data_IF_839389888723
#
_entry.id   IF_839389888723
#
_cell.length_a   1.000
_cell.length_b   1.000
_cell.length_c   1.000
_cell.angle_alpha   90.00
_cell.angle_beta   90.00
_cell.angle_gamma   90.00
#
_symmetry.space_group_name_H-M   'P 1'
#
loop_
_entity.id
_entity.type
_entity.pdbx_description
1 polymer ?
#
# COMPACT_ATOMS: atom_id res chain seq x y z
N UNK A 1 -31.37 60.84 -54.59
CA UNK A 1 -31.17 60.11 -53.32
C UNK A 1 -30.38 59.64 -54.11
N UNK A 2 -28.74 59.66 -53.04
CA UNK A 2 -27.88 58.58 -53.79
C UNK A 2 -27.74 57.54 -52.44
N UNK A 3 -27.96 55.98 -52.99
CA UNK A 3 -27.90 54.71 -52.32
C UNK A 3 -26.46 54.75 -51.67
N UNK A 4 -26.25 55.14 -50.77
CA UNK A 4 -25.29 54.34 -50.18
C UNK A 4 -24.80 52.61 -50.96
N UNK A 5 -24.37 52.15 -51.13
CA UNK A 5 -23.80 50.57 -51.05
C UNK A 5 -23.11 50.23 -50.37
N UNK A 6 -22.79 49.21 -49.25
CA UNK A 6 -22.01 49.33 -48.38
C UNK A 6 -21.19 47.88 -48.81
N UNK A 7 -19.81 48.21 -49.22
CA UNK A 7 -19.04 47.01 -49.50
C UNK A 7 -18.88 46.41 -48.57
N UNK A 8 -19.67 46.12 -48.08
CA UNK A 8 -19.36 44.60 -46.85
C UNK A 8 -20.32 43.60 -46.43
N UNK A 9 -20.62 43.01 -47.71
CA UNK A 9 -21.44 41.94 -47.50
C UNK A 9 -20.12 40.69 -47.91
N UNK A 10 -19.89 39.66 -46.69
CA UNK A 10 -19.16 38.28 -47.18
C UNK A 10 -18.13 38.49 -46.29
N UNK A 11 -17.37 39.54 -45.47
CA UNK A 11 -16.12 38.99 -44.67
C UNK A 11 -16.39 38.17 -43.77
N UNK A 12 -15.83 37.31 -43.39
CA UNK A 12 -15.72 36.72 -42.11
C UNK A 12 -15.52 36.90 -40.73
N UNK A 13 -16.10 37.39 -40.08
CA UNK A 13 -15.29 38.15 -38.62
C UNK A 13 -15.31 37.33 -37.36
N UNK A 14 -14.32 37.16 -36.63
CA UNK A 14 -14.15 36.27 -35.62
C UNK A 14 -15.47 36.76 -34.39
N UNK A 15 -16.14 36.16 -33.84
CA UNK A 15 -16.94 36.33 -32.70
C UNK A 15 -16.29 36.69 -32.03
N UNK A 16 -15.24 36.51 -31.27
CA UNK A 16 -14.65 36.80 -30.10
C UNK A 16 -14.27 38.22 -29.74
N UNK A 17 -13.13 38.43 -31.04
CA UNK A 17 -12.22 39.72 -31.09
C UNK A 17 -12.75 40.98 -32.26
N UNK A 18 -13.63 40.27 -33.19
CA UNK A 18 -14.08 41.15 -34.39
C UNK A 18 -13.32 41.73 -35.28
N UNK A 19 -12.11 40.85 -35.22
CA UNK A 19 -11.29 40.95 -36.20
C UNK A 19 -11.81 40.17 -37.67
N UNK A 20 -11.72 40.62 -38.83
CA UNK A 20 -11.94 40.26 -40.30
C UNK A 20 -11.23 39.06 -40.23
N UNK A 21 -11.21 38.19 -41.08
CA UNK A 21 -10.43 37.22 -42.01
C UNK A 21 -9.52 37.59 -42.86
N UNK A 22 -9.36 38.66 -43.03
CA UNK A 22 -8.07 39.49 -43.56
C UNK A 22 -6.75 40.27 -42.23
N UNK A 23 -7.16 40.09 -41.15
CA UNK A 23 -6.76 40.64 -40.03
C UNK A 23 -5.86 39.58 -39.39
N UNK A 24 -6.29 38.13 -39.92
CA UNK A 24 -5.57 36.85 -38.72
C UNK A 24 -5.47 35.99 -39.97
N UNK A 25 -4.46 35.17 -39.36
CA UNK A 25 -3.97 34.24 -40.88
C UNK A 25 -4.47 32.87 -40.89
N UNK A 26 -5.82 32.56 -40.01
CA UNK A 26 -6.61 31.15 -40.23
C UNK A 26 -7.93 31.69 -39.28
N UNK A 27 -9.00 31.92 -40.05
CA UNK A 27 -10.37 31.99 -39.92
C UNK A 27 -11.03 30.26 -39.28
N UNK A 28 -11.80 29.72 -38.29
CA UNK A 28 -12.43 28.88 -38.18
C UNK A 28 -13.85 28.97 -37.76
N UNK A 29 -14.36 28.66 -38.97
CA UNK A 29 -15.95 28.65 -38.84
C UNK A 29 -17.08 27.39 -38.86
N UNK A 30 -18.01 28.05 -37.98
CA UNK A 30 -18.84 26.31 -37.74
C UNK A 30 -19.99 27.16 -38.40
N UNK A 31 -21.34 26.40 -37.58
CA UNK A 31 -22.52 26.88 -37.76
C UNK A 31 -23.24 28.30 -37.07
N UNK A 32 -22.65 28.65 -37.59
CA UNK A 32 -22.87 30.48 -37.64
C UNK A 32 -21.90 31.39 -36.51
N UNK A 33 -20.91 30.86 -35.88
CA UNK A 33 -20.24 31.26 -35.09
C UNK A 33 -18.72 30.87 -35.86
N UNK A 34 -17.30 32.11 -35.79
CA UNK A 34 -16.22 31.83 -36.37
C UNK A 34 -15.04 32.51 -35.38
N UNK A 35 -13.94 31.74 -35.54
CA UNK A 35 -12.95 31.96 -34.35
C UNK A 35 -11.62 32.08 -35.06
N UNK A 36 -10.98 33.09 -34.69
CA UNK A 36 -9.55 33.32 -35.12
C UNK A 36 -8.51 32.93 -34.31
N UNK A 37 -6.99 32.21 -34.89
CA UNK A 37 -6.16 31.68 -34.84
C UNK A 37 -5.65 32.67 -33.33
N UNK A 38 -5.90 33.42 -33.01
CA UNK A 38 -5.31 34.27 -32.15
C UNK A 38 -6.04 34.25 -31.20
N UNK A 39 -7.78 34.04 -30.79
CA UNK A 39 -8.77 33.89 -30.56
C UNK A 39 -8.34 32.15 -29.78
N UNK A 40 -8.24 31.16 -30.64
CA UNK A 40 -7.73 30.15 -29.67
C UNK A 40 -6.43 29.78 -29.16
N UNK A 41 -5.66 30.90 -29.22
CA UNK A 41 -4.22 30.67 -28.51
C UNK A 41 -4.40 31.31 -27.27
N UNK A 42 -5.78 32.42 -27.00
CA UNK A 42 -5.99 32.84 -25.99
C UNK A 42 -6.33 32.15 -25.24
N UNK A 43 -7.93 31.76 -25.78
CA UNK A 43 -8.42 30.44 -24.98
C UNK A 43 -7.35 29.31 -24.70
N UNK A 44 -6.62 29.10 -25.03
CA UNK A 44 -5.85 28.01 -24.78
C UNK A 44 -5.21 28.00 -24.01
N UNK A 45 -4.38 29.35 -24.06
CA UNK A 45 -3.84 29.92 -22.41
C UNK A 45 -4.41 29.93 -21.65
N UNK A 46 -5.51 30.62 -21.79
CA UNK A 46 -6.78 31.02 -20.43
C UNK A 46 -6.67 29.44 -19.58
N UNK A 47 -7.19 28.83 -20.50
CA UNK A 47 -7.20 27.02 -19.85
C UNK A 47 -5.99 26.70 -19.03
N UNK A 48 -4.80 26.71 -19.90
CA UNK A 48 -3.84 26.16 -19.40
C UNK A 48 -3.21 27.25 -18.01
N UNK A 49 -3.31 28.51 -18.10
CA UNK A 49 -3.38 29.01 -16.87
C UNK A 49 -4.29 28.68 -15.57
N UNK A 50 -5.24 28.41 -15.83
CA UNK A 50 -6.47 27.83 -14.85
C UNK A 50 -5.68 26.50 -14.97
N UNK A 51 -5.62 25.83 -15.50
CA UNK A 51 -4.67 24.40 -15.09
C UNK A 51 -3.63 24.50 -14.31
N UNK A 52 -2.55 25.77 -14.43
CA UNK A 52 -1.48 25.60 -14.32
C UNK A 52 -1.66 26.32 -12.39
N UNK A 53 -2.72 27.30 -12.37
CA UNK A 53 -2.90 27.63 -10.78
C UNK A 53 -3.49 26.32 -10.34
N UNK A 54 -4.42 24.99 -10.96
CA UNK A 54 -5.15 24.51 -10.08
C UNK A 54 -4.01 23.19 -9.65
N UNK A 55 -3.03 23.08 -10.54
CA UNK A 55 -1.76 22.40 -9.74
C UNK A 55 -0.97 23.33 -9.29
N UNK A 56 -0.55 24.56 -9.31
CA UNK A 56 0.07 24.88 -8.11
C UNK A 56 -0.94 24.80 -7.18
N UNK A 57 -1.35 24.79 -6.64
CA UNK A 57 -2.81 25.11 -5.71
C UNK A 57 -2.64 23.61 -4.97
N UNK A 58 -3.19 22.25 -5.68
CA UNK A 58 -2.88 20.83 -5.64
C UNK A 58 -1.19 20.76 -5.07
N UNK A 59 -0.31 22.05 -5.25
CA UNK A 59 1.32 21.62 -4.77
C UNK A 59 1.17 21.53 -2.91
N UNK A 60 0.40 21.16 -2.35
CA UNK A 60 -0.35 20.97 -0.53
C UNK A 60 -0.39 19.74 -0.86
N UNK A 61 -0.93 19.01 -1.40
CA UNK A 61 -1.79 18.03 -1.19
C UNK A 61 -0.49 16.18 -1.17
N UNK A 62 0.59 16.25 -1.73
CA UNK A 62 1.23 15.43 -1.66
C UNK A 62 1.61 15.25 -0.08
N UNK A 63 1.51 13.67 0.61
CA UNK A 63 1.76 13.67 1.85
C UNK A 63 2.75 13.44 2.02
N UNK A 64 3.64 13.72 3.15
CA UNK A 64 5.17 14.31 3.21
C UNK A 64 5.32 12.41 3.67
N UNK A 65 6.47 12.15 3.60
CA UNK A 65 7.60 11.21 4.32
C UNK A 65 7.18 10.26 5.73
N UNK A 66 7.26 11.23 6.32
CA UNK A 66 6.96 11.26 7.74
C UNK A 66 4.92 10.94 8.01
N UNK A 67 4.75 11.62 7.21
CA UNK A 67 2.62 11.25 7.25
C UNK A 67 2.41 10.26 6.96
N UNK A 68 2.99 9.53 5.63
CA UNK A 68 2.81 8.12 4.94
C UNK A 68 3.44 6.89 6.17
N UNK A 69 4.87 7.25 6.59
CA UNK A 69 5.15 6.69 7.76
C UNK A 69 4.55 6.18 8.79
N UNK A 70 3.78 7.68 9.57
CA UNK A 70 2.78 7.63 10.54
C UNK A 70 1.22 6.72 10.30
N UNK A 71 1.06 6.98 8.86
CA UNK A 71 -0.03 5.76 8.20
C UNK A 71 0.38 4.43 8.08
N UNK A 72 1.50 4.06 7.88
CA UNK A 72 2.20 2.83 7.52
C UNK A 72 2.03 2.13 9.38
N UNK A 73 2.49 2.58 9.84
CA UNK A 73 2.73 2.64 11.66
C UNK A 73 1.61 2.05 12.46
N UNK A 74 0.52 2.53 11.72
CA UNK A 74 -1.00 2.95 12.56
C UNK A 74 -1.42 1.23 11.93
N UNK A 75 -1.11 0.79 10.63
CA UNK A 75 -1.77 -0.33 10.17
C UNK A 75 -0.57 -1.69 10.43
N UNK A 76 0.37 -1.62 10.23
CA UNK A 76 1.67 -2.35 9.87
C UNK A 76 2.61 -2.34 11.09
N UNK A 77 2.76 -3.41 11.83
CA UNK A 77 3.19 -3.54 13.23
C UNK A 77 5.07 -4.14 12.97
N UNK A 78 5.71 -3.48 13.39
CA UNK A 78 7.54 -3.80 12.84
C UNK A 78 8.02 -3.33 11.85
N UNK A 79 9.06 -3.77 11.08
CA UNK A 79 9.12 -3.32 9.69
C UNK A 79 9.67 -2.01 9.34
N UNK A 80 9.83 -1.36 9.98
CA UNK A 80 10.40 0.36 10.55
C UNK A 80 11.58 0.78 9.54
N UNK A 81 12.25 -0.44 9.07
CA UNK A 81 13.87 -0.02 8.02
C UNK A 81 12.26 0.17 6.58
N UNK A 82 11.70 -1.13 6.13
CA UNK A 82 10.83 -0.71 5.13
C UNK A 82 9.85 0.27 5.17
N UNK A 83 9.24 0.57 6.19
CA UNK A 83 7.91 1.46 6.10
C UNK A 83 9.10 2.99 5.68
N UNK A 84 10.04 3.46 6.15
CA UNK A 84 11.30 4.39 5.98
C UNK A 84 11.50 4.16 4.58
N UNK A 85 11.62 3.35 4.07
CA UNK A 85 12.30 2.92 2.82
C UNK A 85 11.45 3.06 1.71
N UNK A 86 10.35 2.89 1.74
CA UNK A 86 9.13 2.60 0.99
C UNK A 86 8.58 4.45 1.49
N UNK A 87 8.31 5.01 2.52
CA UNK A 87 7.84 6.23 2.43
C UNK A 87 8.05 7.23 1.73
N UNK A 88 10.14 7.34 1.59
CA UNK A 88 10.40 7.68 0.57
C UNK A 88 10.41 7.65 -0.69
N UNK A 89 10.77 6.62 -1.37
CA UNK A 89 10.52 6.02 -2.29
C UNK A 89 9.68 6.39 -3.48
N UNK A 90 8.09 6.38 -2.51
CA UNK A 90 6.74 6.56 -2.73
C UNK A 90 6.43 7.97 -2.98
N UNK A 91 6.89 8.80 -2.30
CA UNK A 91 6.77 10.69 -2.36
C UNK A 91 8.23 10.97 -3.10
N UNK A 92 9.27 10.33 -3.20
CA UNK A 92 9.70 10.55 -4.64
C UNK A 92 9.20 10.09 -5.47
N UNK A 93 8.64 8.98 -6.13
CA UNK A 93 7.85 8.68 -7.25
C UNK A 93 6.59 9.59 -7.76
N UNK A 94 5.73 9.85 -6.97
CA UNK A 94 4.89 11.07 -6.94
C UNK A 94 5.36 12.62 -7.46
N UNK A 95 6.62 12.78 -6.58
CA UNK A 95 7.09 14.18 -6.39
C UNK A 95 7.83 14.23 -8.08
N UNK A 96 8.13 13.01 -8.92
CA UNK A 96 8.87 12.93 -10.06
C UNK A 96 7.57 13.23 -11.01
N UNK A 97 6.45 12.65 -10.47
CA UNK A 97 5.44 12.12 -11.12
C UNK A 97 4.62 14.02 -11.63
N UNK A 98 4.73 14.24 -10.52
CA UNK A 98 3.82 15.95 -10.35
C UNK A 98 4.89 16.62 -11.13
N UNK A 99 6.50 17.22 -11.34
CA UNK A 99 7.48 17.73 -11.71
C UNK A 99 7.42 17.82 -12.95
N UNK A 100 7.18 16.19 -13.78
CA UNK A 100 7.31 16.13 -15.24
C UNK A 100 5.48 16.90 -15.48
N UNK A 101 4.76 17.01 -15.04
CA UNK A 101 3.16 17.08 -15.48
C UNK A 101 3.36 18.60 -15.50
N UNK A 102 4.04 19.37 -14.64
CA UNK A 102 4.45 20.87 -14.23
C UNK A 102 5.49 21.46 -15.46
N UNK A 103 6.37 20.59 -15.64
CA UNK A 103 7.39 20.80 -17.19
C UNK A 103 6.62 20.57 -18.53
N UNK A 104 5.46 19.62 -18.79
CA UNK A 104 4.96 19.62 -20.09
C UNK A 104 3.53 20.76 -20.31
N UNK A 105 3.27 21.45 -18.81
CA UNK A 105 2.40 22.06 -19.19
C UNK A 105 3.51 23.75 -19.57
N UNK A 106 4.40 23.88 -18.96
CA UNK A 106 5.35 24.96 -19.37
C UNK A 106 5.70 25.10 -20.26
N UNK A 107 6.54 23.96 -20.92
CA UNK A 107 6.59 23.66 -22.41
C UNK A 107 5.48 23.84 -23.31
N UNK A 108 4.05 23.77 -23.29
CA UNK A 108 2.85 23.84 -24.14
C UNK A 108 2.80 25.43 -23.97
N UNK A 109 2.83 26.12 -22.73
CA UNK A 109 2.44 27.47 -23.24
C UNK A 109 3.33 28.38 -23.17
N UNK A 110 4.76 27.97 -23.19
CA UNK A 110 5.72 28.90 -24.03
C UNK A 110 6.56 29.42 -23.23
N UNK A 111 6.11 29.21 -21.53
CA UNK A 111 6.86 30.32 -20.36
C UNK A 111 7.43 29.14 -19.60
N UNK A 112 8.76 29.71 -19.81
CA UNK A 112 9.99 29.44 -19.21
C UNK A 112 9.79 29.67 -17.91
N UNK A 113 9.39 28.56 -17.43
CA UNK A 113 9.11 28.90 -15.22
C UNK A 113 10.31 28.45 -14.70
N UNK A 114 10.61 28.95 -13.79
CA UNK A 114 12.15 29.46 -12.52
C UNK A 114 12.21 28.24 -11.85
N UNK A 115 10.73 27.10 -12.25
CA UNK A 115 10.16 25.77 -11.09
C UNK A 115 11.54 25.16 -10.74
N UNK A 116 12.29 25.16 -11.96
CA UNK A 116 13.23 23.33 -11.75
C UNK A 116 14.81 24.71 -11.94
N UNK A 117 16.07 24.99 -11.24
CA UNK A 117 16.92 25.40 -10.92
C UNK A 117 17.92 25.26 -12.69
N UNK A 118 18.00 26.51 -12.95
CA UNK A 118 19.26 26.12 -13.70
C UNK A 118 20.01 25.26 -14.07
N UNK A 119 19.67 24.74 -15.69
CA UNK A 119 20.99 23.55 -15.97
C UNK A 119 20.44 22.20 -15.74
N UNK A 120 18.38 22.06 -14.94
CA UNK A 120 18.28 20.67 -14.58
C UNK A 120 16.96 20.35 -15.70
N UNK A 121 16.70 20.92 -16.71
CA UNK A 121 15.61 20.84 -17.03
C UNK A 121 15.77 19.43 -18.56
N UNK A 122 17.07 19.11 -18.22
CA UNK A 122 17.32 18.05 -19.37
C UNK A 122 17.53 16.79 -18.40
N UNK A 123 17.57 16.75 -17.50
CA UNK A 123 17.71 15.87 -16.34
C UNK A 123 16.45 14.69 -15.62
N UNK A 124 16.51 13.90 -16.55
CA UNK A 124 15.50 13.03 -16.65
C UNK A 124 15.45 12.25 -15.18
N UNK A 125 14.40 12.30 -14.22
CA UNK A 125 14.55 11.50 -13.22
C UNK A 125 14.58 9.89 -13.42
N UNK A 126 15.23 8.89 -12.72
CA UNK A 126 14.39 7.76 -12.67
C UNK A 126 13.11 7.01 -11.91
N UNK A 127 11.96 6.32 -12.38
CA UNK A 127 11.25 5.42 -12.13
C UNK A 127 11.80 5.37 -10.84
N UNK A 128 10.64 5.06 -9.40
CA UNK A 128 11.28 4.46 -8.00
C UNK A 128 10.77 3.06 -8.37
N UNK A 129 11.17 2.30 -8.59
CA UNK A 129 9.93 0.79 -8.74
C UNK A 129 10.59 0.28 -7.44
N UNK A 130 9.93 -0.78 -6.95
CA UNK A 130 9.98 -1.22 -5.47
C UNK A 130 10.11 -2.91 -5.55
N UNK A 131 11.40 -3.29 -5.06
CA UNK A 131 11.49 -4.67 -5.27
C UNK A 131 11.60 -5.11 -3.64
N UNK A 132 10.26 -5.57 -2.92
CA UNK A 132 10.22 -5.99 -1.13
C UNK A 132 10.60 -7.79 -1.61
N UNK A 133 11.48 -7.42 -0.20
CA UNK A 133 12.32 -9.42 -0.20
C UNK A 133 11.70 -9.53 1.32
N UNK A 134 11.08 -10.89 1.82
CA UNK A 134 11.20 -11.11 2.94
C UNK A 134 10.38 -12.50 2.95
N UNK A 135 10.12 -13.10 3.66
CA UNK A 135 9.52 -14.38 4.12
C UNK A 135 7.82 -14.17 3.93
N UNK A 136 6.98 -15.18 3.91
CA UNK A 136 5.41 -15.37 3.71
C UNK A 136 5.17 -14.85 5.10
N UNK A 137 3.75 -13.83 5.28
CA UNK A 137 3.22 -13.83 6.34
C UNK A 137 3.90 -12.46 7.01
N UNK A 138 4.93 -12.03 6.63
CA UNK A 138 5.48 -11.08 6.97
C UNK A 138 4.71 -9.15 6.97
N UNK A 139 4.02 -9.51 5.76
CA UNK A 139 3.08 -8.23 5.72
C UNK A 139 3.20 -7.30 4.55
N UNK A 140 4.08 -7.93 3.32
CA UNK A 140 4.60 -7.30 1.78
C UNK A 140 3.18 -6.91 1.35
N UNK A 141 1.93 -7.60 0.98
CA UNK A 141 0.64 -7.27 0.10
C UNK A 141 0.28 -6.05 1.26
N UNK A 142 0.07 -6.46 2.59
CA UNK A 142 -0.23 -5.68 3.32
C UNK A 142 0.26 -3.88 3.49
N UNK A 143 1.57 -4.04 3.29
CA UNK A 143 2.46 -2.17 3.35
C UNK A 143 1.74 -1.99 2.12
N UNK A 144 2.17 -2.81 0.38
CA UNK A 144 2.36 -1.92 -0.32
C UNK A 144 -0.04 -1.92 -0.30
N UNK A 145 -0.29 -2.30 -0.01
CA UNK A 145 -2.26 -1.99 0.03
C UNK A 145 -2.18 -0.53 0.94
N UNK A 146 -1.95 -0.74 1.83
CA UNK A 146 -1.70 0.44 3.05
C UNK A 146 -1.18 2.11 2.27
N UNK A 147 -0.27 1.25 1.97
CA UNK A 147 0.45 2.56 1.00
C UNK A 147 -0.05 2.83 0.20
N UNK A 148 -1.21 2.33 -0.96
CA UNK A 148 -2.13 2.79 -1.91
C UNK A 148 -3.30 3.29 -1.50
N UNK A 149 -3.35 3.00 -0.26
CA UNK A 149 -4.75 3.74 0.16
C UNK A 149 -4.49 5.17 1.03
N UNK A 150 -2.95 5.30 1.57
CA UNK A 150 -2.19 6.69 1.93
C UNK A 150 -1.99 7.71 1.13
N UNK A 151 -1.86 6.78 -0.40
CA UNK A 151 -1.68 7.98 -1.22
C UNK A 151 -2.74 8.29 -2.51
N UNK A 152 -4.20 7.71 -1.99
CA UNK A 152 -5.55 7.81 -2.52
C UNK A 152 -5.28 7.37 -4.38
N UNK A 153 -4.56 6.34 -4.54
CA UNK A 153 -4.25 5.94 -5.42
C UNK A 153 -4.83 4.85 -5.91
N UNK A 154 -5.12 4.18 -7.50
CA UNK A 154 -5.86 2.94 -8.05
C UNK A 154 -4.87 1.74 -7.31
N UNK A 155 -5.15 0.75 -6.95
CA UNK A 155 -3.87 -0.49 -6.85
C UNK A 155 -4.44 -1.90 -7.46
N UNK A 156 -4.08 -2.60 -7.92
CA UNK A 156 -4.01 -3.87 -8.23
C UNK A 156 -3.03 -4.61 -7.51
N UNK A 157 -3.29 -6.03 -7.22
CA UNK A 157 -2.41 -7.27 -7.06
C UNK A 157 -2.71 -8.07 -7.96
N UNK A 158 -1.21 -8.46 -8.56
CA UNK A 158 -1.29 -9.51 -9.73
C UNK A 158 0.07 -10.75 -8.82
N UNK A 159 -0.17 -12.18 -9.32
CA UNK A 159 1.12 -12.69 -8.67
C UNK A 159 1.24 -13.18 -10.03
N UNK A 160 2.71 -13.03 -9.95
CA UNK A 160 3.70 -13.25 -11.43
C UNK A 160 3.60 -14.76 -11.88
N UNK A 161 3.29 -15.49 -11.04
CA UNK A 161 3.13 -17.49 -11.28
C UNK A 161 1.46 -17.59 -12.49
N UNK A 162 0.79 -16.33 -12.49
CA UNK A 162 -0.21 -16.64 -13.48
C UNK A 162 0.09 -15.56 -14.45
N UNK A 163 1.00 -14.61 -14.58
CA UNK A 163 1.45 -13.83 -15.81
C UNK A 163 2.22 -15.01 -17.15
N UNK A 164 1.76 -15.01 -18.47
CA UNK A 164 2.24 -15.50 -19.65
C UNK A 164 2.90 -14.48 -20.34
N UNK A 165 4.05 -15.26 -21.06
CA UNK A 165 4.00 -14.11 -22.64
C UNK A 165 2.96 -14.38 -23.51
N UNK A 166 2.68 -13.41 -24.04
CA UNK A 166 1.26 -12.94 -24.93
C UNK A 166 1.34 -13.78 -25.90
N UNK A 167 0.25 -14.68 -25.83
CA UNK A 167 -0.20 -15.74 -26.97
C UNK A 167 -0.24 -17.18 -26.29
N UNK A 168 0.24 -17.27 -25.13
CA UNK A 168 0.89 -18.40 -24.23
C UNK A 168 -0.73 -18.95 -23.50
N UNK A 169 -1.08 -19.57 -22.72
CA UNK A 169 -2.17 -19.97 -21.36
C UNK A 169 -1.73 -19.47 -20.45
N UNK A 170 -2.73 -18.00 -20.30
CA UNK A 170 -2.49 -17.75 -18.82
C UNK A 170 -2.57 -16.37 -18.84
N UNK A 171 -2.91 -14.96 -17.99
CA UNK A 171 -2.98 -14.34 -17.98
C UNK A 171 -1.66 -13.01 -18.91
N UNK A 172 -2.31 -12.71 -19.89
CA UNK A 172 -1.48 -11.94 -20.56
C UNK A 172 -1.10 -10.65 -19.79
N UNK A 173 0.27 -10.08 -19.51
CA UNK A 173 0.80 -8.82 -18.92
C UNK A 173 0.20 -7.85 -19.17
N UNK A 174 0.13 -7.36 -20.78
CA UNK A 174 -0.76 -6.40 -20.47
C UNK A 174 -2.72 -6.26 -19.77
N UNK A 175 -2.65 -7.36 -19.51
CA UNK A 175 -4.21 -7.33 -18.61
C UNK A 175 -4.12 -6.74 -17.44
N UNK A 176 -2.79 -6.57 -16.93
CA UNK A 176 -2.41 -5.60 -15.83
C UNK A 176 -3.00 -4.36 -15.74
N UNK A 177 -2.62 -3.72 -16.92
CA UNK A 177 -3.55 -2.39 -17.33
C UNK A 177 -4.64 -2.20 -17.80
N UNK A 178 -5.07 -3.38 -17.90
CA UNK A 178 -7.18 -3.28 -18.25
C UNK A 178 -7.66 -3.49 -16.35
N UNK A 179 -6.92 -4.31 -15.09
CA UNK A 179 -7.36 -4.11 -14.25
C UNK A 179 -7.21 -3.09 -13.45
N UNK A 180 -5.71 -2.38 -13.74
CA UNK A 180 -5.70 -1.32 -13.46
C UNK A 180 -6.52 0.47 -13.87
N UNK A 181 -7.01 0.26 -14.86
CA UNK A 181 -7.65 0.87 -15.97
C UNK A 181 -9.30 0.71 -14.79
N UNK A 182 -9.47 -0.45 -14.70
CA UNK A 182 -11.04 -0.64 -13.87
C UNK A 182 -11.14 -0.28 -12.24
N UNK A 183 -9.79 -0.46 -11.68
CA UNK A 183 -9.68 -0.14 -10.49
C UNK A 183 -9.80 1.14 -10.37
N UNK A 184 -9.47 2.44 -11.54
CA UNK A 184 -9.52 3.68 -11.78
C UNK A 184 -11.03 4.05 -12.16
N UNK A 185 -12.20 2.92 -12.43
CA UNK A 185 -12.95 3.48 -12.58
C UNK A 185 -13.07 3.99 -14.06
N UNK A 186 -12.72 3.36 -15.04
CA UNK A 186 -12.15 3.68 -16.65
C UNK A 186 -11.36 5.05 -16.77
N UNK A 187 -10.82 5.80 -15.44
CA UNK A 187 -10.49 7.21 -15.72
C UNK A 187 -8.89 6.87 -15.84
N UNK A 188 -8.75 6.88 -17.05
CA UNK A 188 -6.99 6.61 -17.28
C UNK A 188 -6.29 8.01 -16.77
N UNK A 189 -6.54 9.31 -16.48
CA UNK A 189 -5.56 9.74 -16.15
C UNK A 189 -5.46 9.19 -14.43
N UNK A 190 -6.42 9.09 -13.67
CA UNK A 190 -6.20 8.33 -12.67
C UNK A 190 -5.12 7.05 -12.67
N UNK A 191 -5.72 6.01 -13.39
CA UNK A 191 -4.96 4.40 -13.63
C UNK A 191 -3.48 4.79 -13.93
N UNK A 192 -2.84 5.95 -14.75
CA UNK A 192 -1.63 6.14 -14.89
C UNK A 192 -0.62 6.58 -13.48
N UNK A 193 -1.51 7.03 -12.75
CA UNK A 193 -0.67 7.75 -11.17
C UNK A 193 -1.06 5.94 -10.34
N UNK A 194 -1.90 5.29 -10.68
CA UNK A 194 -1.64 3.75 -9.99
C UNK A 194 -0.28 2.62 -9.57
N UNK A 195 -0.74 1.98 -8.92
CA UNK A 195 -0.02 0.96 -8.19
C UNK A 195 -0.01 -0.48 -8.74
N UNK A 196 1.09 -0.94 -9.50
CA UNK A 196 0.60 -2.41 -9.71
C UNK A 196 1.54 -3.21 -8.88
N UNK A 197 0.98 -3.78 -7.75
CA UNK A 197 2.04 -4.68 -6.80
C UNK A 197 1.95 -6.35 -7.24
N UNK A 198 2.76 -7.05 -7.78
CA UNK A 198 3.12 -8.01 -8.21
C UNK A 198 3.79 -9.11 -7.67
N UNK A 199 3.32 -10.30 -6.85
CA UNK A 199 3.61 -10.69 -5.43
C UNK A 199 3.89 -12.47 -6.68
N UNK A 200 5.35 -13.13 -5.84
CA UNK A 200 5.59 -14.10 -6.40
C UNK A 200 7.20 -14.32 -7.55
N UNK A 201 7.32 -12.73 -7.34
CA UNK A 201 8.52 -12.77 -8.62
C UNK A 201 10.01 -13.50 -8.12
N UNK A 202 9.86 -14.33 -7.27
CA UNK A 202 10.82 -14.81 -7.06
C UNK A 202 10.66 -16.57 -7.87
N UNK A 203 9.09 -16.87 -7.58
CA UNK A 203 8.84 -17.57 -8.96
C UNK A 203 9.17 -18.29 -10.20
N UNK A 204 9.21 -16.87 -11.20
CA UNK A 204 9.51 -16.74 -12.37
C UNK A 204 10.68 -16.16 -12.32
N UNK A 205 11.91 -16.52 -11.36
CA UNK A 205 13.77 -16.18 -11.50
C UNK A 205 14.25 -17.09 -11.48
N UNK A 206 13.32 -18.43 -10.52
CA UNK A 206 14.14 -19.36 -10.32
C UNK A 206 14.63 -20.21 -11.66
N UNK A 207 15.59 -20.29 -11.93
CA UNK A 207 15.76 -21.48 -12.86
C UNK A 207 15.21 -23.04 -12.69
N UNK A 208 14.44 -23.51 -14.14
CA UNK A 208 13.59 -24.37 -13.19
C UNK A 208 14.99 -25.56 -13.35
N UNK A 209 15.01 -26.27 -12.47
CA UNK A 209 16.14 -27.37 -12.27
C UNK A 209 17.06 -27.33 -12.69
N UNK A 210 18.17 -28.13 -12.04
CA UNK A 210 19.47 -28.03 -12.53
C UNK A 210 19.81 -29.30 -13.46
N UNK A 211 18.87 -29.55 -13.46
CA UNK A 211 18.94 -30.93 -14.28
C UNK A 211 18.02 -30.96 -15.50
N UNK A 212 17.35 -30.08 -15.92
CA UNK A 212 16.55 -29.59 -17.52
C UNK A 212 17.33 -29.01 -18.82
N UNK A 213 18.32 -30.24 -19.10
CA UNK A 213 18.98 -29.79 -20.66
C UNK A 213 17.98 -29.47 -21.62
N UNK A 214 18.63 -27.93 -21.65
CA UNK A 214 18.47 -27.10 -23.30
C UNK A 214 17.26 -26.63 -23.79
N UNK A 215 15.71 -27.05 -23.27
CA UNK A 215 14.47 -26.01 -23.37
C UNK A 215 15.06 -25.06 -23.08
N UNK A 216 14.69 -23.98 -23.85
CA UNK A 216 14.99 -22.72 -23.52
C UNK A 216 13.63 -22.35 -22.59
N UNK A 217 13.90 -21.92 -20.96
CA UNK A 217 12.92 -21.55 -19.55
C UNK A 217 12.07 -20.20 -20.58
N UNK A 218 11.20 -20.28 -21.75
CA UNK A 218 10.83 -19.50 -22.05
C UNK A 218 9.71 -18.57 -21.23
N UNK A 219 9.06 -19.10 -20.30
CA UNK A 219 7.89 -18.79 -19.64
C UNK A 219 8.28 -17.77 -18.41
N UNK A 220 9.24 -18.42 -17.84
CA UNK A 220 9.70 -17.20 -16.99
C UNK A 220 10.68 -16.37 -17.54
N UNK A 221 11.78 -15.98 -17.86
CA UNK A 221 12.29 -14.92 -19.04
C UNK A 221 11.36 -14.20 -19.54
N UNK A 222 10.18 -15.02 -19.99
CA UNK A 222 9.39 -14.01 -21.04
C UNK A 222 8.71 -13.01 -20.52
N UNK A 223 7.98 -13.38 -19.27
CA UNK A 223 7.53 -12.82 -18.06
C UNK A 223 7.91 -11.90 -17.82
N UNK A 224 9.62 -11.83 -17.05
CA UNK A 224 10.16 -10.79 -16.79
C UNK A 224 10.68 -9.74 -17.93
N UNK A 225 10.98 -10.46 -19.28
CA UNK A 225 11.01 -9.78 -20.47
C UNK A 225 9.49 -8.52 -20.76
N UNK A 226 9.02 -9.11 -21.06
CA UNK A 226 6.98 -8.66 -20.87
C UNK A 226 6.52 -7.47 -19.69
N UNK A 227 7.41 -7.91 -18.56
CA UNK A 227 6.78 -6.77 -17.61
C UNK A 227 7.98 -5.20 -17.53
N UNK A 228 9.53 -5.49 -18.18
CA UNK A 228 10.09 -4.68 -18.36
C UNK A 228 9.77 -3.72 -19.21
N UNK A 229 9.38 -4.19 -20.23
CA UNK A 229 8.51 -3.22 -21.18
C UNK A 229 7.68 -2.41 -20.63
N UNK A 230 6.58 -2.84 -19.74
CA UNK A 230 5.33 -2.02 -18.92
C UNK A 230 6.42 -0.85 -17.85
N UNK A 231 7.60 -1.56 -17.54
CA UNK A 231 8.00 -0.95 -16.21
C UNK A 231 9.17 0.24 -16.88
N UNK A 232 9.26 0.36 -18.46
CA UNK A 232 10.12 0.78 -18.90
C UNK A 232 9.34 2.41 -19.36
N UNK A 233 8.05 2.32 -19.42
CA UNK A 233 7.20 3.20 -19.83
C UNK A 233 7.23 2.53 -21.31
N UNK A 234 5.32 2.19 -21.83
CA UNK A 234 5.15 1.77 -23.11
C UNK A 234 3.97 2.28 -23.13
N UNK A 235 3.30 2.68 -24.15
CA UNK A 235 1.99 2.97 -24.24
C UNK A 235 1.06 1.19 -25.05
N UNK A 236 0.38 1.44 -24.20
CA UNK A 236 -0.86 0.15 -24.70
C UNK A 236 -1.47 0.39 -25.32
N UNK A 237 -2.66 -0.44 -25.83
CA UNK A 237 -4.02 -0.23 -26.03
C UNK A 237 -4.59 -1.23 -25.08
N UNK A 238 -5.18 -0.30 -24.23
CA UNK A 238 -6.16 -1.54 -23.32
C UNK A 238 -7.81 -1.36 -23.95
N UNK A 239 -8.32 -2.73 -23.61
CA UNK A 239 -9.65 -2.88 -23.40
C UNK A 239 -10.55 -2.15 -22.75
N UNK A 240 -11.51 -1.67 -22.76
CA UNK A 240 -12.23 -1.10 -21.71
C UNK A 240 -13.28 -1.92 -21.69
N UNK A 241 -13.07 -2.84 -20.54
CA UNK A 241 -14.48 -3.86 -20.17
C UNK A 241 -15.80 -3.01 -19.56
N UNK A 242 -16.92 -3.61 -20.34
CA UNK A 242 -17.64 -2.38 -20.91
C UNK A 242 -19.32 -2.41 -21.67
N UNK A 243 -18.79 -2.33 -22.60
CA UNK A 243 -19.48 -2.44 -23.94
C UNK A 243 -19.82 -3.84 -24.21
N UNK A 244 -21.14 -4.06 -24.10
CA UNK A 244 -21.53 -5.96 -24.35
C UNK A 244 -21.28 -6.29 -25.65
N UNK A 245 -20.51 -7.44 -25.71
CA UNK A 245 -20.43 -8.35 -26.47
C UNK A 245 -20.37 -7.95 -28.31
N UNK A 246 -19.65 -6.72 -28.49
CA UNK A 246 -19.67 -5.96 -29.58
C UNK A 246 -18.33 -6.29 -30.52
N UNK A 247 -17.94 -6.36 -31.46
CA UNK A 247 -16.57 -7.35 -32.02
C UNK A 247 -15.69 -5.81 -32.27
N UNK A 248 -15.91 -4.72 -31.69
CA UNK A 248 -15.32 -3.42 -32.18
C UNK A 248 -15.31 -3.01 -30.09
N UNK A 249 -14.33 -4.11 -29.29
CA UNK A 249 -14.12 -3.62 -28.20
C UNK A 249 -13.37 -2.23 -28.24
N UNK A 250 -13.86 -0.57 -27.19
CA UNK A 250 -13.18 0.06 -27.32
C UNK A 250 -12.17 -0.26 -26.89
N UNK A 251 -10.74 0.19 -27.04
CA UNK A 251 -9.55 0.65 -26.72
C UNK A 251 -9.19 1.44 -26.58
N UNK A 252 -8.46 1.86 -25.38
CA UNK A 252 -7.76 3.46 -24.70
C UNK A 252 -6.18 3.21 -25.18
N UNK A 253 -6.13 4.40 -25.14
CA UNK A 253 -4.44 4.18 -25.16
C UNK A 253 -3.75 4.61 -23.55
N UNK A 254 -2.51 4.20 -23.10
CA UNK A 254 -2.70 3.92 -21.48
C UNK A 254 -0.91 4.14 -21.68
N UNK A 255 -0.44 5.24 -21.51
CA UNK A 255 1.04 5.38 -20.82
C UNK A 255 1.41 4.73 -19.57
N UNK A 256 2.48 3.76 -19.34
CA UNK A 256 3.02 2.94 -18.26
C UNK A 256 3.94 4.01 -17.41
N UNK A 257 4.95 4.60 -17.95
CA UNK A 257 5.53 5.67 -17.89
C UNK A 257 5.60 5.70 -16.18
N UNK A 258 4.38 6.54 -15.03
CA UNK A 258 3.92 6.97 -14.20
C UNK A 258 3.23 6.27 -13.24
N UNK A 259 3.42 4.87 -13.88
CA UNK A 259 2.52 3.74 -12.84
C UNK A 259 3.34 3.01 -11.79
N UNK A 260 3.29 3.24 -10.35
CA UNK A 260 4.68 2.84 -9.88
C UNK A 260 4.33 0.74 -10.33
N UNK A 261 5.71 0.92 -9.93
CA UNK A 261 5.73 -1.04 -9.70
C UNK A 261 6.07 -1.65 -8.54
N UNK A 262 5.84 -2.35 -7.68
CA UNK A 262 6.30 -3.14 -6.59
C UNK A 262 6.07 -4.30 -7.11
N UNK A 263 6.87 -4.99 -6.73
CA UNK A 263 7.33 -6.13 -7.21
C UNK A 263 7.42 -6.95 -5.48
N UNK A 264 7.21 -8.04 -5.49
CA UNK A 264 7.28 -9.08 -4.02
C UNK A 264 7.97 -10.28 -4.04
N UNK A 265 8.77 -10.87 -3.43
CA UNK A 265 8.73 -12.66 -3.47
C UNK A 265 9.54 -12.52 -2.00
N UNK A 266 9.29 -14.17 -1.97
CA UNK A 266 10.17 -14.60 -0.70
C UNK A 266 11.59 -15.16 -0.94
N UNK A 267 11.90 -15.54 -1.71
CA UNK A 267 13.70 -15.47 -2.17
C UNK A 267 14.07 -16.13 -1.32
N UNK A 268 13.57 -17.59 -1.41
CA UNK A 268 13.88 -18.56 -0.11
C UNK A 268 15.27 -19.15 -1.07
N UNK A 269 16.33 -19.36 -0.29
CA UNK A 269 17.78 -19.43 -0.81
C UNK A 269 19.08 -18.75 -1.01
N UNK A 270 17.87 -17.23 -0.68
CA UNK A 270 19.05 -15.97 -1.64
C UNK A 270 19.95 -15.66 -0.67
N UNK A 271 19.95 -16.11 0.84
CA UNK A 271 20.84 -16.05 1.72
C UNK A 271 22.14 -17.21 1.81
N UNK A 272 21.92 -18.29 1.23
CA UNK A 272 23.12 -19.21 0.98
C UNK A 272 23.93 -18.54 -0.18
N UNK A 273 23.24 -17.81 -1.16
CA UNK A 273 23.62 -17.30 -2.59
C UNK A 273 24.94 -15.93 -2.00
N UNK A 274 24.42 -15.31 -0.79
CA UNK A 274 25.34 -13.92 -0.10
C UNK A 274 26.27 -15.09 0.60
N UNK A 275 25.77 -15.45 1.36
CA UNK A 275 26.78 -16.05 2.25
C UNK A 275 28.21 -16.86 1.60
N UNK A 276 27.46 -17.58 0.11
CA UNK A 276 28.49 -18.34 -0.74
C UNK A 276 29.73 -16.94 -0.91
N UNK A 277 28.98 -15.96 -1.75
CA UNK A 277 29.86 -14.75 -1.88
C UNK A 277 30.84 -14.20 -0.49
N UNK A 278 30.25 -13.83 0.62
CA UNK A 278 30.99 -13.46 1.77
C UNK A 278 31.94 -14.28 2.08
N UNK A 279 32.28 -15.54 1.63
CA UNK A 279 32.87 -16.17 2.06
C UNK A 279 33.15 -16.78 3.35
N UNK A 280 31.67 -17.37 3.87
CA UNK A 280 31.35 -17.93 4.74
C UNK A 280 31.33 -19.51 4.83
N UNK A 281 31.34 -19.65 3.88
CA UNK A 281 31.71 -21.75 3.62
C UNK A 281 33.01 -21.84 3.03
N UNK A 282 33.98 -21.85 4.31
CA UNK A 282 35.23 -22.37 4.73
C UNK A 282 34.91 -24.33 4.51
N UNK A 283 35.49 -24.46 3.07
CA UNK A 283 35.79 -26.01 3.38
C UNK A 283 36.90 -26.55 3.63
N UNK A 284 36.71 -26.53 4.71
CA UNK A 284 38.82 -27.14 5.56
C UNK A 284 38.69 -28.02 6.69
N UNK A 285 39.50 -28.80 6.80
CA UNK A 285 39.64 -29.61 7.66
C UNK A 285 39.78 -29.39 8.49
N UNK A 286 39.09 -28.70 9.79
CA UNK A 286 39.11 -27.55 10.54
C UNK A 286 37.96 -27.11 11.16
N UNK A 287 37.27 -26.59 10.51
CA UNK A 287 36.45 -24.92 11.28
C UNK A 287 35.12 -25.74 11.23
N UNK A 288 35.37 -26.14 12.73
CA UNK A 288 33.36 -26.46 13.41
C UNK A 288 32.90 -25.40 13.50
N UNK A 289 32.83 -23.84 12.93
CA UNK A 289 31.70 -22.87 12.78
C UNK A 289 31.19 -23.12 12.14
N UNK A 290 29.76 -23.93 13.17
CA UNK A 290 28.27 -23.62 12.51
C UNK A 290 28.30 -22.04 12.63
N UNK A 291 28.46 -21.63 11.42
CA UNK A 291 27.95 -19.97 10.95
C UNK A 291 26.03 -19.92 11.35
N UNK A 292 26.13 -18.72 12.14
CA UNK A 292 24.23 -18.69 12.07
C UNK A 292 23.84 -18.51 10.83
N UNK A 293 22.89 -18.45 10.31
CA UNK A 293 22.39 -18.51 9.49
C UNK A 293 22.53 -16.94 9.02
N UNK A 294 22.76 -16.09 7.92
CA UNK A 294 22.84 -15.09 7.99
C UNK A 294 21.71 -14.02 8.65
N UNK A 295 21.53 -13.49 9.72
CA UNK A 295 20.43 -11.95 9.88
C UNK A 295 19.81 -11.20 8.89
N UNK A 296 18.20 -11.54 8.98
CA UNK A 296 18.03 -10.33 8.14
C UNK A 296 18.69 -9.15 7.50
N UNK A 297 18.89 -8.32 8.70
CA UNK A 297 19.63 -7.37 8.91
C UNK A 297 20.77 -7.34 8.05
N UNK A 298 21.60 -8.10 8.01
CA UNK A 298 23.00 -8.64 7.26
C UNK A 298 23.01 -8.47 6.12
N UNK A 299 21.31 -9.88 5.92
CA UNK A 299 20.85 -9.94 4.11
C UNK A 299 20.50 -8.42 3.26
N UNK A 300 19.81 -7.74 4.04
CA UNK A 300 19.60 -6.12 3.93
C UNK A 300 20.37 -5.47 3.40
N UNK A 301 21.77 -5.24 4.14
CA UNK A 301 22.74 -4.64 4.37
C UNK A 301 23.62 -4.90 3.00
N UNK A 302 23.83 -6.37 2.80
CA UNK A 302 24.98 -7.12 2.17
C UNK A 302 24.16 -7.24 0.28
N UNK A 303 22.29 -7.67 0.32
CA UNK A 303 22.31 -8.29 -1.00
C UNK A 303 22.35 -7.01 -2.14
N UNK A 304 22.93 -7.75 -3.24
CA UNK A 304 23.66 -7.09 -4.26
C UNK A 304 22.82 -7.13 -5.35
N UNK A 305 22.60 -6.64 -6.43
CA UNK A 305 22.34 -6.70 -7.84
C UNK A 305 23.11 -8.05 -8.67
N UNK A 306 24.18 -8.10 -8.48
CA UNK A 306 24.58 -9.50 -8.57
C UNK A 306 24.24 -10.87 -8.10
N UNK A 307 23.67 -10.99 -6.37
CA UNK A 307 23.40 -11.81 -5.60
C UNK A 307 21.36 -12.33 -6.69
N UNK A 308 21.04 -11.24 -6.99
CA UNK A 308 19.38 -11.59 -7.21
C UNK A 308 19.78 -11.98 -8.64
N UNK A 309 21.08 -11.75 -9.37
CA UNK A 309 21.17 -12.12 -10.69
C UNK A 309 21.55 -13.62 -10.54
N UNK A 310 22.23 -13.85 -9.65
CA UNK A 310 21.84 -15.35 -9.60
C UNK A 310 21.52 -16.09 -9.13
N UNK A 311 20.77 -15.62 -8.14
CA UNK A 311 19.13 -16.08 -7.53
C UNK A 311 18.83 -16.13 -9.41
N UNK A 312 18.06 -15.55 -10.42
CA UNK A 312 17.83 -15.63 -11.41
C UNK A 312 16.86 -15.02 -12.17
N UNK A 313 17.31 -13.57 -11.39
CA UNK A 313 16.64 -12.20 -11.84
C UNK A 313 17.08 -11.99 -13.13
N UNK A 314 16.52 -11.37 -13.95
CA UNK A 314 17.39 -10.23 -15.46
C UNK A 314 18.31 -9.26 -14.99
N UNK A 315 19.48 -9.02 -15.19
CA UNK A 315 20.16 -7.92 -14.91
C UNK A 315 19.26 -6.40 -15.49
N UNK A 316 19.04 -6.27 -16.49
CA UNK A 316 17.64 -5.60 -16.95
C UNK A 316 16.71 -5.27 -16.03
N UNK A 317 16.26 -6.46 -15.25
CA UNK A 317 15.08 -6.30 -14.46
C UNK A 317 15.13 -5.34 -13.54
N UNK A 318 16.67 -6.43 -12.55
CA UNK A 318 17.27 -6.08 -10.92
C UNK A 318 16.93 -3.90 -11.73
N UNK A 319 17.95 -3.84 -12.95
CA UNK A 319 18.19 -2.09 -12.85
C UNK A 319 17.02 -1.17 -12.91
N UNK A 320 15.51 -2.31 -13.29
CA UNK A 320 14.76 -1.38 -13.65
C UNK A 320 14.22 -1.25 -11.74
N UNK A 321 14.34 -1.68 -10.95
CA UNK A 321 14.10 -2.00 -9.13
C UNK A 321 15.20 -1.07 -8.47
N UNK A 322 15.47 0.59 -8.39
CA UNK A 322 16.46 0.61 -7.84
C UNK A 322 16.19 0.87 -6.58
N UNK A 323 14.63 0.73 -6.07
CA UNK A 323 14.72 0.89 -4.49
C UNK A 323 14.37 -0.85 -3.74
N UNK A 324 15.57 -1.18 -3.47
CA UNK A 324 15.49 -2.93 -2.53
C UNK A 324 14.88 -2.88 -1.13
N UNK A 325 13.60 -3.00 -0.65
CA UNK A 325 13.69 -3.67 0.72
C UNK A 325 13.52 -4.88 1.55
N UNK A 326 14.06 -5.04 2.24
CA UNK A 326 14.06 -6.32 3.06
C UNK A 326 13.28 -5.85 4.04
N UNK A 327 12.17 -7.39 4.16
CA UNK A 327 11.49 -7.29 5.48
C UNK A 327 12.00 -8.62 6.72
N UNK A 328 11.99 -8.16 7.60
CA UNK A 328 12.31 -8.75 8.65
C UNK A 328 11.06 -10.03 9.09
N UNK A 329 11.42 -11.16 9.37
CA UNK A 329 10.64 -12.15 10.16
C UNK A 329 10.03 -11.63 11.75
N UNK A 330 8.53 -12.09 11.67
CA UNK A 330 7.88 -11.59 13.04
C UNK A 330 8.50 -11.81 14.16
N UNK A 331 8.57 -11.34 14.98
CA UNK A 331 8.70 -11.48 16.21
C UNK A 331 7.58 -12.65 17.41
N UNK A 332 7.39 -13.23 17.82
CA UNK A 332 6.43 -13.62 18.64
C UNK A 332 5.56 -12.03 19.33
N UNK A 333 6.29 -11.19 20.02
CA UNK A 333 5.64 -9.88 20.25
C UNK A 333 5.05 -9.19 19.41
N UNK A 334 5.56 -9.46 18.05
CA UNK A 334 4.70 -8.54 16.51
C UNK A 334 3.56 -9.55 16.42
N UNK A 335 3.32 -10.56 16.78
CA UNK A 335 2.88 -11.17 16.51
C UNK A 335 1.33 -10.85 17.37
N UNK A 336 1.83 -11.15 18.38
CA UNK A 336 0.92 -10.64 19.42
C UNK A 336 0.17 -8.56 19.29
N UNK A 337 1.05 -8.38 18.82
CA UNK A 337 0.99 -6.79 18.81
C UNK A 337 -0.15 -6.41 17.51
N UNK A 338 0.19 -7.60 16.08
CA UNK A 338 -0.75 -7.43 15.40
C UNK A 338 -2.13 -7.98 15.78
N UNK A 339 -2.48 -9.08 16.57
CA UNK A 339 -3.82 -9.45 16.92
C UNK A 339 -4.37 -8.49 17.81
N UNK A 340 -3.90 -7.45 18.47
CA UNK A 340 -4.66 -6.50 19.54
C UNK A 340 -4.19 -5.17 19.00
N UNK A 341 -2.95 -4.29 18.21
CA UNK A 341 -2.64 -3.19 18.23
C UNK A 341 -3.61 -2.39 17.18
N UNK A 342 -3.49 -2.46 15.79
CA UNK A 342 -4.26 -2.10 14.63
C UNK A 342 -5.15 -1.92 14.61
N UNK A 343 -6.07 -0.93 13.88
CA UNK A 343 -7.65 -0.74 14.09
C UNK A 343 -8.10 -2.03 13.77
N UNK A 344 -8.16 -2.73 12.74
CA UNK A 344 -8.72 -3.85 12.19
C UNK A 344 -8.18 -4.85 12.44
N UNK A 345 -7.31 -4.94 13.97
CA UNK A 345 -6.77 -6.58 14.67
C UNK A 345 -7.75 -7.51 14.65
N UNK A 346 -7.73 -8.84 14.84
CA UNK A 346 -8.45 -10.06 14.70
C UNK A 346 -9.03 -9.78 15.71
N UNK A 347 -8.63 -9.38 16.92
CA UNK A 347 -9.58 -9.54 18.27
C UNK A 347 -10.50 -8.72 18.09
N UNK A 348 -10.45 -7.61 17.85
CA UNK A 348 -11.48 -6.43 17.56
C UNK A 348 -12.48 -7.40 16.30
N UNK A 349 -11.93 -7.59 15.87
CA UNK A 349 -12.97 -8.15 14.51
C UNK A 349 -13.95 -9.28 15.30
N UNK A 350 -13.49 -9.85 15.66
CA UNK A 350 -14.18 -11.08 16.38
C UNK A 350 -15.04 -10.55 17.43
N UNK A 351 -14.38 -9.51 18.49
CA UNK A 351 -14.98 -9.13 19.36
C UNK A 351 -16.50 -8.28 18.96
N UNK A 352 -15.95 -7.38 17.84
CA UNK A 352 -17.27 -6.98 17.17
C UNK A 352 -18.09 -7.92 16.32
N UNK A 353 -18.00 -8.83 16.04
CA UNK A 353 -18.79 -10.12 15.33
C UNK A 353 -19.46 -10.86 16.84
N UNK A 354 -19.06 -10.96 17.94
CA UNK A 354 -19.56 -11.23 19.34
C UNK A 354 -20.57 -10.41 19.65
N UNK A 355 -20.13 -9.17 19.66
CA UNK A 355 -20.90 -7.96 20.20
C UNK A 355 -22.15 -7.80 19.88
N UNK A 356 -22.51 -8.11 18.25
CA UNK A 356 -23.64 -8.28 17.14
C UNK A 356 -24.64 -9.46 17.87
N UNK A 357 -24.10 -10.71 18.71
CA UNK A 357 -24.84 -11.19 19.57
C UNK A 357 -25.29 -11.00 21.04
N UNK A 358 -25.06 -9.70 21.04
CA UNK A 358 -24.84 -9.14 22.66
C UNK A 358 -23.91 -9.94 23.46
N UNK A 359 -22.98 -10.21 22.74
CA UNK A 359 -21.59 -11.61 23.68
C UNK A 359 -20.02 -10.28 24.15
N UNK A 360 -19.67 -10.11 24.88
CA UNK A 360 -18.80 -9.73 24.99
C UNK A 360 -17.41 -10.84 25.12
N UNK A 361 -16.23 -10.92 24.11
CA UNK A 361 -15.39 -11.80 23.98
C UNK A 361 -14.53 -10.94 24.29
N UNK A 362 -13.21 -11.86 25.00
CA UNK A 362 -12.51 -11.40 25.92
C UNK A 362 -11.28 -12.77 25.90
N UNK A 363 -9.87 -12.49 25.21
CA UNK A 363 -8.79 -13.30 25.12
C UNK A 363 -7.92 -13.13 25.88
N UNK A 364 -7.60 -13.77 27.21
CA UNK A 364 -6.27 -13.94 27.90
C UNK A 364 -5.01 -13.42 26.82
N UNK A 365 -3.83 -12.83 27.96
CA UNK A 365 -2.68 -13.14 27.65
C UNK A 365 -1.96 -14.16 27.02
N UNK A 366 -2.16 -15.03 27.99
CA UNK A 366 -1.71 -16.50 27.47
C UNK A 366 -2.46 -16.96 26.23
N UNK A 367 -3.89 -16.56 26.40
CA UNK A 367 -4.44 -17.23 24.95
C UNK A 367 -3.70 -16.34 23.42
N UNK A 368 -3.36 -14.90 24.12
CA UNK A 368 -2.62 -14.31 22.25
C UNK A 368 -1.10 -15.14 22.52
N UNK A 369 -0.25 -15.35 23.77
CA UNK A 369 0.75 -15.68 23.51
C UNK A 369 0.66 -17.68 22.64
N UNK A 370 0.13 -18.07 22.91
CA UNK A 370 -0.03 -19.51 22.75
C UNK A 370 -0.58 -19.20 20.87
N UNK A 371 -1.41 -18.12 20.52
CA UNK A 371 -2.12 -17.95 19.01
C UNK A 371 -0.22 -17.64 18.51
N UNK A 372 0.33 -16.83 18.75
CA UNK A 372 1.33 -16.29 18.04
C UNK A 372 2.71 -17.44 18.28
N UNK A 373 2.65 -18.49 19.13
CA UNK A 373 3.87 -19.22 19.31
C UNK A 373 3.11 -20.47 17.90
N UNK A 374 2.22 -20.83 18.06
CA UNK A 374 1.75 -21.45 17.64
C UNK A 374 1.86 -21.54 15.86
N UNK A 375 1.27 -19.85 15.75
CA UNK A 375 1.62 -19.09 14.19
C UNK A 375 3.05 -19.17 13.41
N UNK A 376 4.18 -19.06 14.91
CA UNK A 376 5.41 -18.73 14.12
C UNK A 376 6.24 -20.70 14.74
N UNK A 377 5.79 -21.70 14.98
CA UNK A 377 5.45 -22.71 14.92
C UNK A 377 5.61 -23.57 13.45
N UNK A 378 4.07 -23.16 13.02
CA UNK A 378 3.60 -23.66 11.84
C UNK A 378 4.56 -22.81 10.95
N UNK A 379 5.44 -21.76 10.64
CA UNK A 379 6.20 -20.56 9.90
C UNK A 379 4.83 -20.09 8.99
N UNK A 380 3.97 -19.85 9.54
CA UNK A 380 2.65 -18.79 8.62
C UNK A 380 3.14 -17.43 8.83
N UNK A 381 3.67 -17.30 9.86
CA UNK A 381 3.89 -15.70 10.13
C UNK A 381 2.62 -15.13 10.29
N UNK A 382 1.44 -14.04 9.88
CA UNK A 382 0.66 -13.45 10.60
C UNK A 382 -0.49 -13.89 9.92
N UNK A 383 -0.25 -14.79 8.22
CA UNK A 383 -1.37 -15.33 7.56
C UNK A 383 -2.02 -16.16 8.40
N UNK A 384 -1.53 -17.39 9.38
CA UNK A 384 -2.23 -18.50 10.34
C UNK A 384 -2.95 -17.65 11.19
N UNK A 385 -2.89 -16.69 11.95
CA UNK A 385 -3.23 -16.13 12.82
C UNK A 385 -4.65 -15.97 12.73
N UNK A 386 -5.60 -15.77 11.68
CA UNK A 386 -7.33 -15.56 11.27
C UNK A 386 -7.33 -17.48 11.68
N UNK A 387 -6.22 -18.47 10.71
CA UNK A 387 -6.84 -19.96 10.75
C UNK A 387 -6.47 -20.36 12.31
N UNK A 388 -6.22 -20.11 13.57
CA UNK A 388 -5.93 -20.51 14.61
C UNK A 388 -6.96 -19.71 15.29
N UNK A 389 -7.35 -18.41 14.92
CA UNK A 389 -8.56 -18.17 16.12
C UNK A 389 -10.01 -18.39 15.86
N UNK A 390 -9.88 -18.70 14.42
CA UNK A 390 -11.13 -19.76 13.53
C UNK A 390 -11.55 -20.88 14.25
N UNK A 391 -10.40 -21.73 14.50
CA UNK A 391 -10.40 -22.89 14.91
C UNK A 391 -10.95 -23.27 16.44
N UNK A 392 -9.83 -22.00 17.12
CA UNK A 392 -10.45 -22.01 18.69
C UNK A 392 -12.11 -21.39 18.89
N UNK A 393 -12.71 -21.01 18.32
CA UNK A 393 -13.56 -20.07 18.30
C UNK A 393 -14.96 -20.67 17.28
N UNK A 394 -14.75 -22.09 16.21
CA UNK A 394 -15.48 -22.36 15.56
C UNK A 394 -16.54 -23.36 16.25
N UNK A 395 -16.64 -23.92 17.31
CA UNK A 395 -17.75 -23.85 18.41
C UNK A 395 -18.46 -23.39 18.91
N UNK A 396 -17.88 -22.18 19.64
CA UNK A 396 -18.30 -21.35 20.36
C UNK A 396 -19.55 -20.43 19.19
N UNK A 397 -19.04 -20.43 17.92
CA UNK A 397 -19.61 -19.26 17.28
C UNK A 397 -20.69 -20.28 16.62
N UNK A 398 -20.69 -21.66 16.49
CA UNK A 398 -22.33 -22.08 16.53
C UNK A 398 -22.95 -22.56 17.34
N UNK A 399 -22.90 -22.71 18.22
CA UNK A 399 -23.80 -22.48 19.88
C UNK A 399 -23.98 -21.21 20.38
N UNK A 400 -23.15 -20.16 20.43
CA UNK A 400 -23.90 -18.80 20.86
C UNK A 400 -25.17 -18.63 20.34
N UNK A 401 -25.61 -18.56 18.84
CA UNK A 401 -26.85 -17.61 18.61
C UNK A 401 -27.98 -18.44 19.24
N UNK A 402 -27.91 -20.21 19.91
CA UNK A 402 -28.98 -20.80 20.44
C UNK A 402 -28.78 -20.13 22.29
N UNK A 403 -27.94 -19.65 22.39
CA UNK A 403 -27.52 -19.26 23.81
C UNK A 403 -28.20 -18.16 24.31
N UNK A 404 -29.36 -18.03 25.67
CA UNK A 404 -29.98 -16.82 25.41
C UNK A 404 -29.48 -16.29 26.66
N UNK A 405 -28.45 -17.13 27.84
CA UNK A 405 -27.85 -16.88 29.11
C UNK A 405 -26.66 -16.27 29.06
N UNK A 406 -25.78 -16.12 27.74
CA UNK A 406 -24.27 -16.66 27.79
C UNK A 406 -24.11 -14.24 27.80
N UNK A 407 -23.44 -13.91 28.60
CA UNK A 407 -23.01 -12.39 28.22
C UNK A 407 -20.88 -12.23 27.98
N UNK A 408 -20.92 -13.11 28.39
CA UNK A 408 -19.84 -12.98 28.11
C UNK A 408 -18.71 -14.24 27.58
N UNK A 409 -17.82 -14.51 26.53
CA UNK A 409 -16.74 -15.60 26.21
C UNK A 409 -15.16 -15.60 26.82
N UNK A 410 -14.42 -16.16 27.32
CA UNK A 410 -12.88 -16.08 27.76
C UNK A 410 -12.35 -16.81 27.10
N UNK A 411 -11.51 -17.05 26.19
CA UNK A 411 -10.69 -17.78 25.66
C UNK A 411 -9.32 -17.76 26.08
N UNK A 412 -8.78 -19.03 26.64
CA UNK A 412 -7.33 -18.52 27.36
C UNK A 412 -6.44 -19.39 26.63
N UNK A 413 -5.00 -20.01 27.23
CA UNK A 413 -3.89 -21.14 25.79
C UNK A 413 -4.43 -22.34 25.96
N UNK A 414 -5.21 -22.63 26.86
CA UNK A 414 -5.99 -23.91 26.94
C UNK A 414 -6.91 -24.40 26.06
N UNK A 415 -8.08 -23.43 25.65
CA UNK A 415 -8.92 -23.20 24.63
C UNK A 415 -8.30 -23.21 23.17
N UNK A 416 -7.31 -22.10 23.10
CA UNK A 416 -6.05 -22.13 21.44
C UNK A 416 -5.52 -23.64 21.44
N UNK A 417 -4.96 -24.73 22.37
CA UNK A 417 -4.43 -25.87 22.63
C UNK A 417 -5.20 -26.62 22.19
N UNK A 418 -6.97 -26.28 22.25
CA UNK A 418 -7.73 -27.61 22.52
C UNK A 418 -7.72 -28.39 23.15
N UNK A 419 -7.39 -28.42 24.29
CA UNK A 419 -7.42 -29.19 25.63
C UNK A 419 -8.89 -28.47 26.48
N UNK A 420 -9.40 -27.52 26.46
CA UNK A 420 -11.13 -27.33 26.65
C UNK A 420 -11.85 -26.52 25.99
N UNK A 421 -12.76 -26.29 25.82
CA UNK A 421 -13.17 -25.28 25.27
C UNK A 421 -13.42 -23.84 25.92
N UNK A 422 -13.63 -22.68 25.15
CA UNK A 422 -13.69 -21.57 25.48
C UNK A 422 -14.89 -20.90 26.59
N UNK A 423 -14.43 -20.14 28.14
CA UNK A 423 -15.31 -20.36 29.03
C UNK A 423 -16.56 -19.02 28.72
N UNK A 424 -17.68 -19.73 28.69
CA UNK A 424 -19.02 -19.01 28.92
C UNK A 424 -18.99 -18.17 30.13
N UNK A 425 -19.44 -17.05 30.02
CA UNK A 425 -19.89 -16.63 31.70
C UNK A 425 -21.63 -15.87 31.52
N UNK A 426 -22.33 -16.52 32.26
CA UNK A 426 -23.63 -16.79 32.29
C UNK A 426 -24.27 -15.31 33.01
N UNK A 427 -25.54 -14.81 32.80
CA UNK A 427 -25.79 -13.58 33.21
C UNK A 427 -26.21 -13.78 34.40
N UNK A 428 -26.71 -14.94 35.43
CA UNK A 428 -26.67 -15.07 36.53
C UNK A 428 -25.70 -15.76 37.36
N UNK A 429 -24.60 -16.13 37.08
CA UNK A 429 -23.38 -15.84 37.88
C UNK A 429 -22.57 -14.68 37.98
N UNK A 430 -22.57 -13.60 37.50
CA UNK A 430 -22.39 -12.20 37.20
C UNK A 430 -22.92 -11.46 38.28
N UNK A 431 -24.21 -11.37 38.81
CA UNK A 431 -24.80 -11.29 40.26
C UNK A 431 -24.24 -11.52 41.13
N UNK A 432 -23.66 -12.94 41.56
CA UNK A 432 -23.15 -13.68 42.53
C UNK A 432 -21.97 -12.77 42.81
N UNK A 433 -21.07 -11.86 41.97
CA UNK A 433 -19.87 -12.16 42.37
C UNK A 433 -20.20 -10.54 42.16
N UNK A 434 -20.56 -9.63 41.75
CA UNK A 434 -21.19 -8.26 41.83
C UNK A 434 -21.49 -7.73 43.51
N UNK A 435 -22.11 -8.98 44.12
CA UNK A 435 -23.38 -8.81 45.68
C UNK A 435 -21.61 -9.12 46.48
N UNK A 436 -20.68 -10.07 46.32
CA UNK A 436 -19.73 -10.24 47.09
C UNK A 436 -18.65 -8.86 47.35
N UNK A 437 -18.64 -8.44 45.97
CA UNK A 437 -17.46 -7.46 45.70
C UNK A 437 -17.73 -6.37 46.64
N UNK A 438 -19.18 -5.50 46.22
CA UNK A 438 -19.75 -4.46 46.80
C UNK A 438 -20.22 -4.79 48.39
N UNK A 439 -20.16 -5.96 48.98
CA UNK A 439 -20.21 -5.88 50.58
C UNK A 439 -18.99 -5.41 51.10
N UNK A 440 -17.76 -5.87 50.58
CA UNK A 440 -16.56 -5.40 51.01
C UNK A 440 -16.10 -3.99 50.82
N UNK A 441 -16.38 -3.66 50.16
CA UNK A 441 -16.14 -1.91 49.70
C UNK A 441 -16.88 -1.30 50.51
N UNK A 442 -17.98 -1.71 50.85
CA UNK A 442 -19.11 -1.33 51.56
C UNK A 442 -18.87 -1.20 53.43
N UNK A 443 -18.68 -2.54 53.87
CA UNK A 443 -17.60 -2.88 55.21
C UNK A 443 -16.73 -2.07 55.51
N UNK A 444 -15.58 -1.70 54.32
CA UNK A 444 -14.11 -1.25 54.46
C UNK A 444 -14.57 0.48 54.71
N UNK A 445 -14.94 0.97 53.40
CA UNK A 445 -16.03 2.23 53.78
C UNK A 445 -16.85 2.39 55.34
N UNK A 446 -17.22 1.44 55.72
CA UNK A 446 -18.10 2.00 57.20
C UNK A 446 -17.26 1.60 58.19
N UNK A 447 -16.08 0.63 57.95
CA UNK A 447 -14.73 0.41 58.83
C UNK A 447 -13.65 1.76 58.95
N UNK A 448 -13.81 2.67 58.01
CA UNK A 448 -12.99 3.96 58.00
C UNK A 448 -13.47 5.05 58.68
N UNK A 449 -15.00 5.08 58.30
CA UNK A 449 -15.28 5.98 58.71
C UNK A 449 -15.87 6.31 60.50
N UNK A 450 -15.78 5.26 60.99
CA UNK A 450 -16.03 4.76 62.71
C UNK A 450 -14.46 5.37 63.00
N UNK A 451 -13.29 5.01 62.09
CA UNK A 451 -11.82 5.30 62.44
C UNK A 451 -11.69 6.93 62.25
N UNK A 452 -12.62 7.73 61.51
CA UNK A 452 -12.46 8.84 60.89
C UNK A 452 -13.15 10.10 62.42
N UNK A 453 -13.81 9.61 63.15
CA UNK A 453 -14.49 10.51 63.84
C UNK A 453 -14.10 10.10 65.50
N UNK A 454 -12.69 9.66 65.57
CA UNK A 454 -12.10 9.53 66.91
C UNK A 454 -10.64 10.21 67.04
N UNK A 455 -10.77 11.20 66.30
CA UNK A 455 -9.98 12.12 66.90
C UNK A 455 -9.77 13.44 66.49
N UNK A 456 -9.40 14.70 67.68
CA UNK A 456 -9.96 15.71 67.55
C UNK A 456 -8.69 16.72 67.20
N UNK A 457 -8.29 17.71 66.44
CA UNK A 457 -7.79 18.57 66.64
C UNK A 457 -6.09 18.87 66.45
N UNK A 458 -5.28 19.46 65.18
CA UNK A 458 -4.76 20.30 65.15
C UNK A 458 -4.25 21.52 63.84
N UNK A 459 -4.34 22.42 64.13
CA UNK A 459 -4.16 23.51 63.54
C UNK A 459 -2.76 24.03 62.98
N UNK A 460 -2.15 23.85 61.57
CA UNK A 460 -1.66 24.48 61.36
C UNK A 460 -0.82 25.43 59.85
N UNK A 461 -1.63 26.12 58.85
CA UNK A 461 -0.51 27.38 58.00
C UNK A 461 -0.53 26.46 56.61
N UNK A 462 -0.39 27.39 55.61
CA UNK A 462 0.15 27.84 55.02
C UNK A 462 -0.32 27.54 53.30
N UNK A 463 -0.89 28.35 52.43
CA UNK A 463 -0.88 29.29 51.02
C UNK A 463 0.13 29.05 50.64
N UNK A 464 0.45 29.12 49.33
CA UNK A 464 1.38 29.33 48.31
C UNK A 464 1.05 28.61 46.78
N UNK A 465 0.36 28.97 46.22
CA UNK A 465 0.09 30.22 45.26
C UNK A 465 1.22 29.42 43.93
N UNK A 466 0.57 29.04 42.84
CA UNK A 466 1.40 28.77 41.56
C UNK A 466 0.19 29.55 40.53
N UNK A 467 0.79 30.49 39.28
CA UNK A 467 0.06 31.34 38.24
C UNK A 467 0.69 30.49 36.98
N UNK A 468 -0.18 31.08 35.97
CA UNK A 468 0.25 30.52 34.85
C UNK A 468 1.27 31.15 34.15
N UNK A 469 1.98 30.59 33.29
CA UNK A 469 2.32 31.33 31.95
C UNK A 469 2.61 30.27 30.43
N UNK A 470 2.22 30.68 29.42
CA UNK A 470 2.37 29.94 28.40
C UNK A 470 2.27 28.64 28.10
#
# INVERSE_FOLDING_TARGET
MGRVINYSDGMQHCSFCGKSEREVERLVAGAGVAICEECIALCSQIIADERTEYLKDQSVDLPTPMSIHEILNSNVIGQEQAKRTLAVAVYNHYKRVRLEELMELEHSNGVRGDAIGAGLEQVKVSKSNILLIGPTGVGKTYLAQTLAEAMDVPFIIADATSLTEAGYVGDDVETLLARLLDAANGDVERARHGIIYIDEIDKIARKSGENTSLARDVSGEGVQQALLKLMEGTVANVPVEGTRKHRDAQTVQMDTKDVLFICAGAFVGLDEIVERRLGRHESGFGSSLRLQPLDYETLSENANADDLAEFGLLPEFIGRMPVVSVLQDLSIADLKAILTEPRDALTKQYAKLFAADGVELQFTDDALDQIAQLAKANSTGARGLRSIMEHALESTMYELPSLDDVIAVVVDGAAIRGEREPQYILANAHQQKHATLGDRLANARRAMLHIAQSHPDDSDFRTGNIRQVM
#
